data_IF_684001749521
#
_entry.id   IF_684001749521
#
_cell.length_a   1.000
_cell.length_b   1.000
_cell.length_c   1.000
_cell.angle_alpha   90.00
_cell.angle_beta   90.00
_cell.angle_gamma   90.00
#
_symmetry.space_group_name_H-M   'P 1'
#
loop_
_entity.id
_entity.type
_entity.pdbx_description
1 polymer ?
#
# COMPACT_ATOMS: atom_id res chain seq x y z
N UNK A 1 67.46 -13.96 -7.00
CA UNK A 1 66.27 -14.76 -6.41
C UNK A 1 65.92 -14.05 -5.31
N UNK A 2 65.01 -13.11 -5.65
CA UNK A 2 64.27 -12.43 -4.34
C UNK A 2 62.67 -12.76 -4.07
N UNK A 3 62.75 -13.51 -2.76
CA UNK A 3 61.65 -14.14 -2.41
C UNK A 3 59.77 -12.89 -2.54
N UNK A 4 59.05 -13.88 -2.69
CA UNK A 4 58.17 -13.05 -3.11
C UNK A 4 56.88 -13.39 -1.96
N UNK A 5 57.44 -13.53 -1.05
CA UNK A 5 56.84 -13.76 0.61
C UNK A 5 55.60 -11.95 0.75
N UNK A 6 54.76 -12.13 -0.10
CA UNK A 6 53.98 -10.78 -0.09
C UNK A 6 52.29 -10.96 0.24
N UNK A 7 52.33 -10.88 1.44
CA UNK A 7 51.15 -9.94 1.75
C UNK A 7 49.77 -10.86 1.98
N UNK A 8 49.60 -12.16 1.90
CA UNK A 8 48.90 -13.51 1.99
C UNK A 8 48.06 -13.24 3.18
N UNK A 9 48.37 -12.80 4.75
CA UNK A 9 48.34 -12.66 5.80
C UNK A 9 47.21 -11.59 5.90
N UNK A 10 47.63 -10.51 4.89
CA UNK A 10 47.41 -9.25 5.22
C UNK A 10 45.91 -9.18 4.03
N UNK A 11 45.84 -9.41 3.34
CA UNK A 11 44.66 -10.31 2.06
C UNK A 11 43.92 -10.88 2.64
N UNK A 12 43.84 -11.84 3.46
CA UNK A 12 43.08 -12.58 4.25
C UNK A 12 42.35 -12.12 5.46
N UNK A 13 43.01 -10.90 6.07
CA UNK A 13 42.38 -9.87 6.98
C UNK A 13 41.95 -9.07 6.76
N UNK A 14 42.13 -8.41 5.47
CA UNK A 14 41.15 -7.85 4.63
C UNK A 14 39.49 -8.37 4.16
N UNK A 15 40.22 -9.48 4.29
CA UNK A 15 38.96 -9.96 2.97
C UNK A 15 37.83 -10.46 4.02
N UNK A 16 38.25 -11.33 5.52
CA UNK A 16 37.61 -11.35 6.49
C UNK A 16 37.10 -9.97 7.15
N UNK A 17 37.95 -8.94 7.35
CA UNK A 17 36.94 -7.73 7.65
C UNK A 17 35.94 -7.20 7.10
N UNK A 18 36.23 -7.32 5.59
CA UNK A 18 35.25 -6.58 4.52
C UNK A 18 34.06 -8.24 4.78
N UNK A 19 34.23 -9.43 4.69
CA UNK A 19 33.47 -10.07 4.10
C UNK A 19 32.16 -10.51 5.39
N UNK A 20 33.25 -9.97 7.02
CA UNK A 20 32.22 -9.95 8.37
C UNK A 20 31.75 -8.59 8.66
N UNK A 21 32.83 -7.84 8.84
CA UNK A 21 32.26 -6.60 9.66
C UNK A 21 30.93 -5.42 8.14
N UNK A 22 31.36 -5.90 7.00
CA UNK A 22 30.71 -5.21 5.69
C UNK A 22 28.64 -5.69 6.18
N UNK A 23 28.78 -6.88 6.07
CA UNK A 23 27.51 -6.96 6.40
C UNK A 23 26.68 -6.98 8.15
N UNK A 24 27.54 -7.01 9.10
CA UNK A 24 27.35 -6.32 9.94
C UNK A 24 26.98 -4.92 10.33
N UNK A 25 27.95 -4.21 10.11
CA UNK A 25 27.34 -2.74 9.78
C UNK A 25 26.34 -2.54 9.06
N UNK A 26 25.86 -3.12 8.10
CA UNK A 26 24.57 -3.39 7.13
C UNK A 26 23.60 -3.54 8.34
N UNK A 27 23.95 -4.47 9.25
CA UNK A 27 22.54 -4.90 10.30
C UNK A 27 22.44 -3.65 10.86
N UNK A 28 23.64 -2.83 11.35
CA UNK A 28 22.98 -2.29 12.81
C UNK A 28 22.54 -0.29 12.05
N UNK A 29 23.64 -0.11 10.49
CA UNK A 29 23.03 0.72 9.83
C UNK A 29 21.53 1.24 9.23
N UNK A 30 21.39 -0.11 8.91
CA UNK A 30 19.83 -0.37 7.91
C UNK A 30 18.68 -0.11 8.61
N UNK A 31 18.55 0.00 9.61
CA UNK A 31 17.28 0.74 10.87
C UNK A 31 17.30 2.05 11.00
N UNK A 32 18.55 2.56 10.94
CA UNK A 32 18.61 3.87 11.25
C UNK A 32 18.27 4.52 9.71
N UNK A 33 18.66 3.55 8.35
CA UNK A 33 18.69 4.59 6.95
C UNK A 33 17.01 4.20 6.60
N UNK A 34 16.09 3.52 7.31
CA UNK A 34 15.16 3.02 7.56
C UNK A 34 14.16 3.99 8.19
N UNK A 35 14.39 4.22 9.36
CA UNK A 35 13.85 5.56 10.11
C UNK A 35 13.86 6.81 9.75
N UNK A 36 14.98 7.68 9.09
CA UNK A 36 15.40 8.47 8.01
C UNK A 36 14.57 8.62 6.82
N UNK A 37 14.27 7.60 6.16
CA UNK A 37 13.77 7.47 5.16
C UNK A 37 11.95 8.25 4.60
N UNK A 38 11.74 8.90 3.77
CA UNK A 38 10.80 9.83 3.32
C UNK A 38 10.99 11.00 3.96
N UNK A 39 9.95 11.93 3.47
CA UNK A 39 9.74 13.08 4.08
C UNK A 39 9.89 12.92 5.72
N UNK A 40 10.10 13.75 6.69
CA UNK A 40 9.69 13.55 8.08
C UNK A 40 8.60 14.29 8.30
N UNK A 41 8.71 15.70 7.56
CA UNK A 41 8.14 17.39 8.01
C UNK A 41 6.48 16.85 7.68
N UNK A 42 6.59 15.90 6.62
CA UNK A 42 5.04 15.38 6.15
C UNK A 42 4.27 14.86 7.38
N UNK A 43 4.97 14.53 8.50
CA UNK A 43 4.11 14.09 9.34
C UNK A 43 2.96 14.96 10.08
N UNK A 44 3.71 16.00 10.14
CA UNK A 44 3.35 17.15 10.71
C UNK A 44 2.20 18.07 10.24
N UNK A 45 2.08 17.91 8.77
CA UNK A 45 1.06 18.50 8.05
C UNK A 45 -0.28 17.14 7.30
N UNK A 46 0.06 15.61 8.07
CA UNK A 46 -1.18 14.88 8.00
C UNK A 46 -2.35 15.37 8.26
N UNK A 47 -2.68 15.87 9.55
CA UNK A 47 -3.98 16.20 10.23
C UNK A 47 -4.35 18.07 9.15
N UNK A 48 -3.24 18.51 8.62
CA UNK A 48 -3.99 19.73 7.75
C UNK A 48 -4.35 18.92 6.44
N UNK A 49 -3.57 18.08 5.98
CA UNK A 49 -4.17 17.27 4.39
C UNK A 49 -5.46 15.89 4.71
N UNK A 50 -5.81 15.48 5.90
CA UNK A 50 -6.67 14.98 5.78
C UNK A 50 -7.72 15.82 6.35
N UNK A 51 -7.67 16.95 6.87
CA UNK A 51 -9.01 18.25 7.40
C UNK A 51 -9.31 18.71 6.11
N UNK A 52 -8.34 18.44 4.71
CA UNK A 52 -8.94 19.04 3.48
C UNK A 52 -9.47 17.67 2.78
N UNK A 53 -10.00 16.66 3.28
CA UNK A 53 -10.79 15.57 2.34
C UNK A 53 -12.27 15.62 2.08
N UNK A 54 -12.73 15.13 1.33
CA UNK A 54 -14.37 15.24 0.91
C UNK A 54 -14.61 13.36 0.67
N UNK A 55 -15.46 13.43 0.58
CA UNK A 55 -15.73 12.16 0.15
C UNK A 55 -16.17 11.82 -1.30
N UNK A 56 -15.98 11.10 -2.06
CA UNK A 56 -16.66 11.65 -3.68
C UNK A 56 -17.22 9.99 -3.38
N UNK A 57 -18.66 9.43 -4.74
CA UNK A 57 -18.66 8.19 -5.61
C UNK A 57 -17.85 8.26 -6.48
N UNK A 58 -17.39 6.88 -7.07
CA UNK A 58 -16.68 6.38 -7.56
C UNK A 58 -17.13 4.92 -8.32
N UNK A 59 -17.43 5.13 -9.50
CA UNK A 59 -17.98 3.87 -10.56
C UNK A 59 -16.86 3.47 -11.20
N UNK A 60 -15.90 2.14 -11.01
CA UNK A 60 -15.04 1.59 -11.22
C UNK A 60 -15.29 1.31 -12.70
N UNK A 61 -14.28 1.39 -13.85
CA UNK A 61 -14.42 0.96 -15.27
C UNK A 61 -15.17 -0.44 -15.33
N UNK A 62 -15.88 -0.54 -16.24
CA UNK A 62 -16.19 -2.22 -16.82
C UNK A 62 -15.18 -2.91 -17.08
N UNK A 63 -13.72 -2.76 -18.00
CA UNK A 63 -13.06 -3.33 -18.48
C UNK A 63 -11.40 -3.02 -17.50
N UNK A 64 -11.96 -2.63 -16.13
CA UNK A 64 -10.73 -3.30 -15.66
C UNK A 64 -9.75 -4.16 -14.55
N UNK A 65 -9.83 -4.94 -15.99
CA UNK A 65 -8.77 -5.90 -16.01
C UNK A 65 -8.56 -6.22 -17.55
N UNK A 66 -8.83 -5.52 -18.28
CA UNK A 66 -8.51 -4.71 -19.83
C UNK A 66 -7.04 -4.58 -19.71
N UNK A 67 -5.79 -5.17 -19.83
CA UNK A 67 -4.59 -4.90 -20.20
C UNK A 67 -4.39 -4.78 -21.24
N UNK A 68 -5.17 -4.59 -22.00
CA UNK A 68 -4.64 -4.41 -23.58
C UNK A 68 -4.74 -2.95 -24.05
N UNK A 69 -5.89 -2.32 -23.16
CA UNK A 69 -6.28 -0.96 -23.26
C UNK A 69 -5.55 0.09 -22.80
N UNK A 70 -4.22 0.00 -21.88
CA UNK A 70 -3.55 0.21 -21.39
C UNK A 70 -4.27 1.44 -19.87
N UNK A 71 -5.11 1.27 -19.78
CA UNK A 71 -6.26 1.89 -18.83
C UNK A 71 -6.38 1.65 -17.33
N UNK A 72 -5.92 0.14 -17.21
CA UNK A 72 -5.53 -0.17 -15.81
C UNK A 72 -3.79 -0.33 -15.19
N UNK A 73 -3.57 0.47 -15.05
CA UNK A 73 -2.38 -0.26 -14.28
C UNK A 73 -1.97 -0.36 -12.92
N UNK A 74 -1.63 -1.67 -12.39
CA UNK A 74 -1.39 -1.62 -11.20
C UNK A 74 0.23 -1.45 -11.02
N UNK A 75 0.32 -1.05 -9.62
CA UNK A 75 1.95 -1.05 -9.61
C UNK A 75 1.82 -1.26 -7.93
N UNK A 76 3.56 -1.66 -7.32
CA UNK A 76 3.41 -1.65 -5.50
C UNK A 76 4.96 -1.13 -5.58
N UNK A 77 4.74 -0.66 -4.42
CA UNK A 77 6.18 0.02 -4.08
C UNK A 77 6.58 -0.06 -2.46
N UNK A 78 7.77 -0.28 -2.29
CA UNK A 78 8.05 -0.68 -0.42
C UNK A 78 8.17 0.23 -0.04
N UNK A 79 7.52 1.03 1.05
CA UNK A 79 7.43 2.04 2.15
C UNK A 79 8.29 1.74 2.91
N UNK A 80 8.31 0.55 3.94
CA UNK A 80 9.38 0.63 4.83
C UNK A 80 9.25 -1.19 4.70
N UNK A 81 10.68 -1.78 5.14
CA UNK A 81 11.00 -2.86 5.51
C UNK A 81 12.36 -3.21 6.75
N UNK A 82 11.61 -3.74 7.46
CA UNK A 82 13.23 -4.83 8.16
C UNK A 82 13.63 -5.65 7.29
N UNK A 83 15.04 -5.66 6.68
CA UNK A 83 15.56 -6.68 6.30
C UNK A 83 15.41 -8.70 6.70
N UNK A 84 14.52 -8.48 7.62
CA UNK A 84 14.15 -9.73 8.44
C UNK A 84 12.29 -10.19 7.93
N UNK A 85 11.85 -10.28 7.19
CA UNK A 85 10.76 -10.28 6.16
C UNK A 85 9.61 -10.55 7.42
N UNK A 86 9.83 -9.30 8.33
CA UNK A 86 8.50 -9.60 9.57
C UNK A 86 7.61 -8.60 9.47
N UNK A 87 7.79 -7.00 8.42
CA UNK A 87 6.45 -6.74 8.19
C UNK A 87 6.59 -5.74 6.72
N UNK A 88 6.45 -6.04 6.04
CA UNK A 88 6.75 -4.82 4.96
C UNK A 88 5.96 -4.66 4.56
N UNK A 89 5.97 -3.16 5.13
CA UNK A 89 4.85 -2.23 4.84
C UNK A 89 4.80 -1.62 3.32
N UNK A 90 4.22 -1.25 2.20
CA UNK A 90 4.30 -1.30 1.09
C UNK A 90 2.84 -0.66 0.41
N UNK A 91 3.11 -0.02 -0.34
CA UNK A 91 1.93 0.86 -1.17
C UNK A 91 1.53 0.01 -2.57
N UNK A 92 0.12 -0.67 -2.62
CA UNK A 92 -0.27 -0.57 -3.90
C UNK A 92 -1.06 0.10 -4.71
N UNK A 93 -1.17 0.34 -6.20
CA UNK A 93 -1.81 1.50 -6.67
C UNK A 93 -2.27 0.81 -8.15
N UNK A 94 -3.58 1.43 -7.65
CA UNK A 94 -4.62 0.96 -9.07
C UNK A 94 -5.21 2.36 -9.48
N UNK A 95 -4.49 2.49 -10.92
CA UNK A 95 -3.95 3.37 -11.45
C UNK A 95 -5.96 2.77 -12.79
N UNK A 96 -6.94 4.13 -12.89
CA UNK A 96 -8.34 3.71 -13.61
C UNK A 96 -8.32 5.29 -14.22
N UNK A 97 -9.62 5.50 -14.91
CA UNK A 97 -9.79 6.32 -15.29
C UNK A 97 -11.26 6.56 -15.57
N UNK A 98 -11.93 7.13 -14.81
CA UNK A 98 -13.21 7.34 -14.28
C UNK A 98 -14.12 8.36 -15.00
N UNK A 99 -14.43 7.45 -15.72
CA UNK A 99 -15.55 8.70 -16.75
C UNK A 99 -16.45 9.42 -16.31
N UNK A 100 -17.29 9.33 -14.74
CA UNK A 100 -17.91 10.32 -14.54
C UNK A 100 -17.74 11.62 -13.71
N UNK A 101 -16.20 11.52 -13.96
CA UNK A 101 -15.22 12.67 -13.51
C UNK A 101 -14.45 13.08 -14.76
N UNK A 102 -14.48 12.45 -15.92
CA UNK A 102 -13.29 12.75 -16.74
C UNK A 102 -11.50 12.71 -16.55
N UNK A 103 -11.52 11.65 -15.38
CA UNK A 103 -10.16 11.81 -14.32
C UNK A 103 -9.45 10.67 -14.57
N UNK A 104 -8.35 10.83 -14.84
CA UNK A 104 -7.49 9.52 -14.41
C UNK A 104 -7.36 9.34 -12.21
N UNK A 105 -7.98 8.67 -11.47
CA UNK A 105 -7.48 8.22 -10.47
C UNK A 105 -6.31 7.38 -9.69
N UNK A 106 -5.81 7.65 -8.89
CA UNK A 106 -4.98 6.43 -8.74
C UNK A 106 -5.38 5.97 -7.27
N UNK A 107 -6.18 4.74 -6.76
CA UNK A 107 -6.73 4.55 -5.69
C UNK A 107 -5.17 3.85 -4.62
N UNK A 108 -4.92 4.36 -3.79
CA UNK A 108 -3.99 4.02 -3.07
C UNK A 108 -4.64 2.78 -1.61
N UNK A 109 -3.96 1.63 -1.62
CA UNK A 109 -3.96 0.87 -0.71
C UNK A 109 -2.73 0.93 0.12
N UNK A 110 -2.64 1.32 1.41
CA UNK A 110 -1.36 1.14 2.55
C UNK A 110 -1.66 -0.24 3.03
N UNK A 111 -0.71 -1.45 2.62
CA UNK A 111 -0.78 -2.78 3.01
C UNK A 111 0.24 -2.70 4.60
N UNK A 112 0.13 -3.67 5.27
CA UNK A 112 0.73 -3.95 6.80
C UNK A 112 0.58 -2.87 7.75
N UNK A 113 -0.63 -2.04 7.78
CA UNK A 113 -1.41 -1.29 8.67
C UNK A 113 -2.46 -1.91 9.45
N UNK A 114 -3.67 -1.94 8.49
CA UNK A 114 -5.25 -2.71 9.11
C UNK A 114 -5.16 -3.79 8.97
N UNK A 115 -4.86 -4.56 10.71
CA UNK A 115 -5.30 -5.83 10.75
C UNK A 115 -6.67 -5.74 11.10
N UNK A 116 -7.13 -7.43 10.31
CA UNK A 116 -8.70 -7.59 10.70
C UNK A 116 -8.19 -9.65 10.35
N UNK A 117 -9.42 -10.06 11.47
CA UNK A 117 -8.89 -11.46 11.95
C UNK A 117 -10.36 -12.06 11.26
N UNK A 118 -10.05 -13.24 10.58
CA UNK A 118 -10.57 -14.15 9.32
C UNK A 118 -11.02 -15.02 10.40
N UNK A 119 -11.28 -16.50 10.12
CA UNK A 119 -11.67 -18.03 11.00
C UNK A 119 -10.48 -18.43 10.94
N UNK A 120 -10.44 -19.69 12.18
CA UNK A 120 -9.36 -19.96 13.43
C UNK A 120 -8.12 -18.95 13.40
N UNK A 121 -8.76 -17.88 13.55
CA UNK A 121 -7.74 -16.83 14.20
C UNK A 121 -6.70 -16.61 13.27
N UNK A 122 -6.91 -16.59 11.86
CA UNK A 122 -6.38 -16.12 10.62
C UNK A 122 -6.35 -14.39 10.68
N UNK A 123 -5.33 -14.24 10.31
CA UNK A 123 -5.27 -12.48 10.59
C UNK A 123 -4.91 -11.92 9.07
N UNK A 124 -5.53 -11.17 8.50
CA UNK A 124 -5.63 -10.79 7.11
C UNK A 124 -4.92 -8.71 6.87
N UNK A 125 -4.37 -8.70 6.29
CA UNK A 125 -4.62 -6.75 6.34
C UNK A 125 -5.56 -6.56 5.18
N UNK A 126 -6.30 -5.39 6.06
CA UNK A 126 -7.90 -4.57 5.49
C UNK A 126 -7.65 -4.27 3.81
N UNK A 127 -6.69 -3.59 3.67
CA UNK A 127 -6.24 -2.84 2.34
C UNK A 127 -5.93 -4.22 1.63
N UNK A 128 -5.21 -4.95 1.77
CA UNK A 128 -4.88 -6.11 0.87
C UNK A 128 -6.20 -6.95 0.17
N UNK A 129 -6.95 -7.22 1.45
CA UNK A 129 -8.20 -7.45 1.37
C UNK A 129 -8.91 -6.68 0.66
N UNK A 130 -9.34 -5.77 0.17
CA UNK A 130 -10.07 -4.78 -0.31
C UNK A 130 -9.54 -4.00 -1.42
N UNK A 131 -8.27 -4.59 -1.97
CA UNK A 131 -7.91 -4.51 -3.42
C UNK A 131 -8.06 -5.38 -3.75
N UNK A 132 -8.12 -6.65 -3.16
CA UNK A 132 -7.88 -8.37 -4.02
C UNK A 132 -9.54 -7.91 -4.44
N UNK A 133 -10.44 -7.54 -3.74
CA UNK A 133 -12.15 -7.46 -3.82
C UNK A 133 -12.21 -6.30 -5.11
N UNK A 134 -11.44 -6.04 -5.91
CA UNK A 134 -11.90 -4.95 -6.55
C UNK A 134 -12.15 -5.71 -8.55
N UNK A 135 -13.51 -5.30 -8.62
CA UNK A 135 -14.62 -5.82 -9.51
C UNK A 135 -14.72 -4.48 -10.58
N UNK A 136 -14.98 -4.79 -11.98
CA UNK A 136 -15.78 -4.44 -12.77
C UNK A 136 -17.16 -3.71 -12.00
N UNK A 137 -17.15 -2.43 -12.51
CA UNK A 137 -18.31 -1.92 -12.46
C UNK A 137 -18.80 -1.48 -10.74
N UNK A 138 -17.69 -2.12 -9.58
CA UNK A 138 -17.85 -1.75 -8.52
C UNK A 138 -17.95 0.11 -8.22
N UNK A 139 -18.75 0.02 -6.87
CA UNK A 139 -19.27 1.52 -6.26
C UNK A 139 -18.15 1.91 -5.40
N UNK A 140 -17.62 2.69 -5.02
CA UNK A 140 -16.54 3.03 -3.88
C UNK A 140 -16.88 4.81 -3.68
N UNK A 141 -17.07 4.81 -1.94
CA UNK A 141 -16.53 5.73 -1.65
C UNK A 141 -15.35 6.35 -1.73
N UNK A 142 -14.75 7.30 -1.72
CA UNK A 142 -13.03 7.62 -1.64
C UNK A 142 -12.94 9.02 -0.98
N UNK A 143 -11.87 9.21 -0.39
CA UNK A 143 -11.72 10.31 0.01
C UNK A 143 -10.98 11.16 -1.17
N UNK A 144 -11.12 12.16 -1.20
CA UNK A 144 -10.45 12.99 -2.37
C UNK A 144 -9.59 14.44 -1.48
N UNK A 145 -8.51 14.71 -1.83
CA UNK A 145 -7.95 16.31 -1.10
C UNK A 145 -8.84 17.33 -1.94
N UNK A 146 -9.32 18.29 -1.37
CA UNK A 146 -9.38 19.35 -2.06
C UNK A 146 -9.30 20.57 -2.87
N UNK A 147 -7.85 20.29 -2.27
CA UNK A 147 -6.59 21.55 -3.18
C UNK A 147 -6.39 20.78 -4.20
N UNK A 148 -5.81 19.74 -3.86
CA UNK A 148 -5.36 18.59 -5.07
C UNK A 148 -6.92 18.49 -6.68
N UNK A 149 -7.81 18.08 -5.88
CA UNK A 149 -9.04 18.21 -6.39
C UNK A 149 -9.59 19.49 -7.42
N UNK A 150 -9.10 20.57 -6.85
CA UNK A 150 -9.53 21.75 -7.44
C UNK A 150 -8.57 22.30 -8.51
N UNK A 151 -7.10 21.79 -8.76
CA UNK A 151 -5.82 21.90 -9.30
C UNK A 151 -6.57 20.80 -10.28
N UNK A 152 -5.91 21.94 -11.46
CA UNK A 152 -5.99 21.07 -12.95
C UNK A 152 -4.90 20.39 -13.51
N UNK A 153 -3.70 20.46 -12.87
CA UNK A 153 -2.52 19.74 -13.36
C UNK A 153 -2.69 18.07 -12.67
N UNK A 154 -3.81 17.92 -11.76
CA UNK A 154 -3.92 16.46 -11.51
C UNK A 154 -5.48 16.05 -12.34
N UNK A 155 -5.53 14.71 -12.38
CA UNK A 155 -6.10 13.77 -12.95
C UNK A 155 -6.03 13.68 -14.09
N UNK A 156 -4.57 13.43 -15.00
CA UNK A 156 -4.05 13.08 -15.99
C UNK A 156 -3.57 11.68 -15.44
N UNK A 157 -2.98 11.38 -17.12
CA UNK A 157 -2.17 9.99 -16.99
C UNK A 157 -0.86 9.90 -16.44
N UNK A 158 -0.57 10.88 -16.45
CA UNK A 158 0.82 11.69 -15.68
C UNK A 158 1.13 11.39 -14.44
N UNK A 159 -0.39 12.37 -14.05
CA UNK A 159 -0.63 13.06 -12.40
C UNK A 159 -1.67 12.49 -12.28
N UNK A 160 -2.15 11.50 -11.92
CA UNK A 160 -3.89 11.04 -11.78
C UNK A 160 -4.04 11.40 -10.22
N UNK A 161 -5.33 11.49 -9.95
CA UNK A 161 -5.83 11.85 -8.63
C UNK A 161 -5.91 10.85 -7.35
N UNK A 162 -4.79 10.95 -6.36
CA UNK A 162 -4.24 10.17 -5.77
C UNK A 162 -5.79 10.50 -4.58
N UNK A 163 -6.32 8.63 -4.27
CA UNK A 163 -7.97 8.62 -3.68
C UNK A 163 -7.30 7.64 -2.51
N UNK A 164 -7.73 7.58 -1.59
CA UNK A 164 -8.43 6.66 -0.40
C UNK A 164 -9.49 6.03 -0.45
N UNK A 165 -9.69 4.57 -0.15
CA UNK A 165 -10.91 4.06 0.07
C UNK A 165 -11.14 4.48 2.04
N UNK A 166 -12.64 5.16 1.66
CA UNK A 166 -13.45 5.73 2.51
C UNK A 166 -14.21 3.89 2.71
N UNK A 167 -15.19 3.61 1.52
CA UNK A 167 -16.12 2.30 2.18
C UNK A 167 -16.42 1.98 0.11
N UNK A 168 -16.34 0.97 0.71
CA UNK A 168 -17.24 -0.35 -0.27
C UNK A 168 -18.31 0.02 -0.61
N UNK A 169 -19.57 0.38 -1.26
CA UNK A 169 -20.26 0.98 -1.55
C UNK A 169 -21.11 -0.28 -2.36
N UNK A 170 -20.81 -1.22 -3.08
CA UNK A 170 -21.69 -2.14 -3.58
C UNK A 170 -20.74 -2.87 -4.55
N UNK A 171 -20.54 -4.20 -5.16
CA UNK A 171 -19.65 -4.83 -6.05
C UNK A 171 -19.12 -5.91 -5.67
N UNK A 172 -18.55 -5.74 -4.61
CA UNK A 172 -17.74 -6.70 -3.97
C UNK A 172 -18.27 -8.20 -4.18
N UNK A 173 -17.66 -9.17 -4.13
CA UNK A 173 -18.14 -10.91 -3.73
C UNK A 173 -17.37 -11.20 -3.15
N UNK A 174 -17.35 -10.80 -1.71
CA UNK A 174 -16.84 -11.32 -0.17
C UNK A 174 -18.12 -12.78 0.45
N UNK A 175 -18.98 -12.34 0.02
CA UNK A 175 -20.02 -12.93 0.26
C UNK A 175 -20.16 -14.61 -0.30
N UNK A 176 -19.71 -14.59 -1.45
CA UNK A 176 -19.61 -15.65 -2.24
C UNK A 176 -18.22 -16.69 -2.36
N UNK A 177 -17.02 -15.40 -2.37
CA UNK A 177 -16.37 -15.74 -1.61
C UNK A 177 -15.76 -16.63 -0.46
N UNK A 178 -16.47 -15.69 0.72
CA UNK A 178 -16.45 -16.62 1.95
C UNK A 178 -17.55 -18.20 2.07
N UNK A 179 -18.51 -18.22 0.70
CA UNK A 179 -19.54 -19.34 0.56
C UNK A 179 -18.31 -20.72 0.00
N UNK A 180 -17.63 -20.32 -1.18
CA UNK A 180 -16.78 -20.93 -1.36
C UNK A 180 -15.80 -21.65 -0.17
N UNK A 181 -14.87 -20.73 0.62
CA UNK A 181 -14.33 -20.98 1.17
C UNK A 181 -15.07 -22.03 2.57
N UNK A 182 -16.05 -22.07 2.84
CA UNK A 182 -16.83 -23.30 3.43
C UNK A 182 -17.26 -24.11 3.05
N UNK A 183 -17.57 -23.96 1.71
CA UNK A 183 -17.45 -25.39 1.15
C UNK A 183 -16.27 -26.05 0.75
N UNK A 184 -15.26 -25.20 0.79
CA UNK A 184 -13.58 -26.31 1.12
C UNK A 184 -13.28 -27.03 2.17
N UNK A 185 -14.00 -26.34 3.14
CA UNK A 185 -13.68 -26.64 4.72
C UNK A 185 -14.18 -27.87 4.76
N UNK A 186 -15.75 -28.09 4.17
CA UNK A 186 -16.66 -29.30 4.12
C UNK A 186 -16.31 -30.48 3.64
N UNK A 187 -15.28 -29.94 2.70
CA UNK A 187 -15.11 -31.46 1.77
C UNK A 187 -13.64 -32.44 2.31
N UNK A 188 -13.14 -31.10 3.61
CA UNK A 188 -11.50 -32.26 3.87
C UNK A 188 -11.81 -32.17 5.83
N UNK A 189 -12.75 -33.09 6.14
CA UNK A 189 -12.97 -32.69 7.39
C UNK A 189 -12.23 -33.21 8.57
N UNK A 190 -11.57 -32.75 8.80
CA UNK A 190 -10.05 -33.12 9.68
C UNK A 190 -9.44 -32.23 9.46
N UNK A 191 -8.86 -31.47 8.43
CA UNK A 191 -8.17 -30.41 7.99
C UNK A 191 -8.67 -29.05 8.09
N UNK A 192 -7.45 -28.15 8.58
CA UNK A 192 -8.23 -26.49 8.25
C UNK A 192 -8.06 -25.95 6.62
N UNK A 193 -8.48 -26.14 5.34
CA UNK A 193 -8.62 -25.69 4.33
C UNK A 193 -9.07 -24.60 3.98
N UNK A 194 -9.94 -23.39 4.89
CA UNK A 194 -9.78 -22.49 5.45
C UNK A 194 -8.96 -21.55 4.76
N UNK A 195 -8.21 -21.01 3.69
CA UNK A 195 -7.12 -20.32 3.87
C UNK A 195 -7.63 -18.27 3.72
N UNK A 196 -8.94 -17.99 3.37
CA UNK A 196 -9.50 -17.22 3.36
C UNK A 196 -10.76 -17.64 3.43
N UNK A 197 -11.14 -16.44 4.99
CA UNK A 197 -12.64 -16.76 5.51
C UNK A 197 -12.57 -15.15 6.28
N UNK A 198 -13.87 -14.60 6.37
CA UNK A 198 -14.15 -13.16 6.69
C UNK A 198 -15.50 -13.71 7.80
N UNK A 199 -15.44 -13.50 8.92
CA UNK A 199 -16.36 -13.49 9.44
C UNK A 199 -17.59 -12.25 9.39
N UNK A 200 -18.89 -12.35 9.43
CA UNK A 200 -19.78 -10.47 9.23
C UNK A 200 -19.22 -9.50 9.47
N UNK A 201 -18.85 -9.59 11.15
CA UNK A 201 -17.93 -8.40 11.39
C UNK A 201 -17.28 -7.89 10.98
N UNK A 202 -16.11 -8.68 10.67
CA UNK A 202 -14.83 -8.59 9.67
C UNK A 202 -14.83 -8.02 8.31
N UNK A 203 -16.43 -8.30 7.93
CA UNK A 203 -16.23 -8.05 6.44
C UNK A 203 -17.17 -6.61 6.37
N UNK A 204 -17.66 -6.48 7.63
CA UNK A 204 -18.25 -4.83 7.67
C UNK A 204 -17.48 -4.26 8.39
N UNK A 205 -16.10 -4.53 8.71
CA UNK A 205 -15.17 -3.68 9.17
C UNK A 205 -13.93 -3.47 8.16
N UNK A 206 -13.79 -4.86 7.01
CA UNK A 206 -13.08 -4.40 5.74
C UNK A 206 -14.09 -3.07 4.81
N UNK A 207 -15.16 -3.80 4.84
CA UNK A 207 -15.87 -2.99 3.84
C UNK A 207 -15.66 -1.19 4.18
N UNK A 208 -15.73 -1.11 5.80
CA UNK A 208 -15.54 0.24 6.13
C UNK A 208 -14.36 1.03 6.59
N UNK A 209 -13.18 1.45 5.84
CA UNK A 209 -12.36 1.83 6.78
C UNK A 209 -12.14 3.02 7.20
N UNK A 210 -12.10 2.46 8.83
CA UNK A 210 -12.02 4.09 9.86
C UNK A 210 -10.94 5.37 9.54
N UNK A 211 -11.55 5.70 9.97
CA UNK A 211 -10.67 7.64 9.60
C UNK A 211 -9.61 7.75 10.58
N UNK A 212 -9.33 6.67 11.75
CA UNK A 212 -7.72 6.62 12.12
C UNK A 212 -6.95 5.75 11.40
N UNK A 213 -7.38 4.51 10.40
CA UNK A 213 -6.42 3.84 9.43
C UNK A 213 -6.38 4.96 8.55
N UNK A 214 -7.39 5.29 8.05
CA UNK A 214 -6.92 6.59 6.66
C UNK A 214 -6.26 7.51 6.91
N UNK A 215 -6.03 7.73 8.42
CA UNK A 215 -5.53 8.93 8.71
C UNK A 215 -3.62 8.37 8.59
N UNK A 216 -3.23 7.06 9.02
CA UNK A 216 -2.25 6.53 8.86
C UNK A 216 -1.55 6.66 7.02
N UNK A 217 -2.74 6.11 6.65
CA UNK A 217 -2.71 5.66 5.06
C UNK A 217 -2.42 7.39 4.45
N UNK A 218 -2.70 8.81 5.07
CA UNK A 218 -2.18 9.93 4.46
C UNK A 218 -0.69 10.20 4.92
N UNK A 219 -0.56 9.89 6.31
CA UNK A 219 0.91 9.81 6.38
C UNK A 219 1.85 9.20 5.67
N UNK A 220 1.64 7.72 5.52
CA UNK A 220 2.45 6.65 4.63
C UNK A 220 2.55 7.40 3.64
N UNK A 221 1.42 8.13 2.68
CA UNK A 221 1.29 8.72 1.32
C UNK A 221 2.15 10.30 1.59
N UNK A 222 2.10 10.89 2.05
CA UNK A 222 2.76 12.48 2.79
C UNK A 222 4.48 12.37 2.33
N UNK A 223 4.31 11.45 3.66
CA UNK A 223 6.00 10.88 4.44
C UNK A 223 6.79 10.17 3.05
N UNK A 224 6.03 9.21 2.52
CA UNK A 224 6.76 7.64 1.49
C UNK A 224 6.48 7.99 -0.63
N UNK A 225 5.04 8.85 -0.49
CA UNK A 225 4.96 8.63 -1.84
C UNK A 225 4.56 9.75 -2.51
N UNK A 226 4.45 10.97 -1.85
CA UNK A 226 3.91 12.25 -2.51
C UNK A 226 5.40 13.03 -2.77
N UNK A 227 5.84 13.56 -3.91
CA UNK A 227 7.37 14.02 -4.74
C UNK A 227 7.52 15.29 -3.50
N UNK A 228 8.54 15.41 -3.14
CA UNK A 228 8.91 16.63 -2.43
C UNK A 228 8.53 17.98 -3.09
N UNK A 229 8.68 18.14 -3.99
CA UNK A 229 7.63 18.98 -5.00
C UNK A 229 6.74 19.49 -4.75
N UNK A 230 6.06 18.34 -5.25
CA UNK A 230 4.53 18.63 -4.50
C UNK A 230 4.23 19.10 -3.25
N UNK A 231 5.01 18.32 -2.23
CA UNK A 231 4.87 18.63 -0.97
C UNK A 231 5.06 20.13 -1.07
N UNK A 232 6.13 20.74 -1.05
CA UNK A 232 6.40 22.14 -1.10
C UNK A 232 5.47 22.62 -1.90
N UNK A 233 4.63 22.29 -2.85
CA UNK A 233 3.64 23.10 -3.53
C UNK A 233 2.51 23.27 -2.74
N UNK A 234 2.26 21.88 -1.93
CA UNK A 234 0.87 21.55 -1.23
C UNK A 234 0.90 22.54 0.20
N UNK A 235 1.87 22.61 0.26
CA UNK A 235 2.21 23.02 1.84
C UNK A 235 2.88 24.65 2.19
N UNK A 236 4.23 24.65 1.36
CA UNK A 236 4.68 25.84 1.85
C UNK A 236 4.93 27.11 0.98
N UNK A 237 4.24 26.80 -0.80
CA UNK A 237 3.76 27.66 -1.28
C UNK A 237 2.19 28.43 -1.25
N UNK A 238 2.26 29.33 0.16
CA UNK A 238 1.30 29.92 0.10
C UNK A 238 1.62 31.82 -0.36
#
# INVERSE_FOLDING_TARGET
>A
MGSNEGNWGRYGLQAFGISVLGPLLFYLINPIIEHFKGNRDAVAYTKTYVSQWDSIKIVLPTNLFDFSSGEFTHRTEVLTGDGKQKQRIYASFEKCYISQYKKYFEIIWIVGIDEIVGLYNRHHDAAGVQNSLMRPNMVLSVYVNRKQWKDKSYGTLEKPMPVFLHRIISGDDIEERNKNALRQDSLFPGEIMVYFYLPPKAVQRMRNTPDSVNYKFAEYYLRYLLPEDEFERLFEEE
#
